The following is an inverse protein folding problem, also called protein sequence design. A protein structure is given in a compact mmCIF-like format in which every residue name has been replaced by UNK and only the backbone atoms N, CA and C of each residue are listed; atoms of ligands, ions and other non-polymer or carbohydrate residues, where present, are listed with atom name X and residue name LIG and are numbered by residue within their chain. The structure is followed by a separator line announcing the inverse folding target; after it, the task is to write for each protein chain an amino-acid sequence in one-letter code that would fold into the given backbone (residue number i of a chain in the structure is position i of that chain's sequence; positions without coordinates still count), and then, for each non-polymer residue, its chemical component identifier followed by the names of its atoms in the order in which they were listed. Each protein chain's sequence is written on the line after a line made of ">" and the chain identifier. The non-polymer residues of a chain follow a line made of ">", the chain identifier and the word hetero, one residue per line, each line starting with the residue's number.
data_IF_596039520305
#
_entry.id   IF_596039520305
#
_cell.length_a   1.000
_cell.length_b   1.000
_cell.length_c   1.000
_cell.angle_alpha   90.00
_cell.angle_beta   90.00
_cell.angle_gamma   90.00
#
_symmetry.space_group_name_H-M   'P 1'
#
loop_
_entity.id
_entity.type
_entity.pdbx_description
1 polymer ?
#
# COMPACT_ATOMS: atom_id res chain seq x y z
N UNK A 1 40.12 27.82 32.02
CA UNK A 1 39.88 28.91 30.77
C UNK A 1 39.36 27.83 29.84
N UNK A 2 37.94 27.64 30.26
CA UNK A 2 36.63 27.58 28.75
C UNK A 2 36.52 26.29 29.15
N UNK A 3 34.90 25.53 30.05
CA UNK A 3 33.59 25.81 29.37
C UNK A 3 33.12 25.07 28.33
N UNK A 4 32.39 24.47 27.70
CA UNK A 4 31.43 23.99 28.14
C UNK A 4 30.51 22.94 27.90
N UNK A 5 29.60 21.94 28.09
CA UNK A 5 28.89 20.84 27.50
C UNK A 5 27.93 21.20 26.44
N UNK A 6 27.44 20.17 25.62
CA UNK A 6 25.74 20.13 25.23
C UNK A 6 25.57 19.27 23.84
N UNK A 7 24.77 18.69 24.11
CA UNK A 7 23.57 17.96 23.49
C UNK A 7 23.91 18.20 21.89
N UNK A 8 23.55 16.70 21.54
CA UNK A 8 23.08 16.05 20.05
C UNK A 8 21.36 16.37 20.24
N UNK A 9 20.94 17.02 19.74
CA UNK A 9 19.77 18.13 19.61
C UNK A 9 18.93 16.98 18.58
N UNK A 10 18.31 15.99 19.09
CA UNK A 10 17.21 15.59 18.20
C UNK A 10 16.47 16.51 16.92
N UNK A 11 17.03 15.89 15.46
CA UNK A 11 16.20 16.30 14.36
C UNK A 11 14.87 16.21 14.56
N UNK A 12 13.87 16.88 14.50
CA UNK A 12 12.68 17.03 14.26
C UNK A 12 12.38 17.26 13.45
N UNK A 13 12.10 16.60 12.08
CA UNK A 13 11.61 16.64 10.77
C UNK A 13 10.72 17.95 10.67
N UNK A 14 10.87 19.18 10.62
CA UNK A 14 10.19 20.32 9.99
C UNK A 14 9.67 19.92 8.74
N UNK A 15 8.29 20.35 8.57
CA UNK A 15 7.58 20.62 7.05
C UNK A 15 8.76 21.40 6.28
N UNK A 16 8.95 21.02 5.15
CA UNK A 16 10.14 21.82 4.49
C UNK A 16 9.12 22.70 3.61
N UNK A 17 9.37 23.92 3.75
CA UNK A 17 8.39 25.25 3.49
C UNK A 17 7.93 25.44 1.97
N UNK A 18 7.32 23.97 1.27
CA UNK A 18 7.02 24.39 0.41
C UNK A 18 5.32 24.65 0.42
N UNK A 19 4.86 25.56 -0.67
CA UNK A 19 3.51 26.06 -0.76
C UNK A 19 2.86 25.29 -1.36
N UNK A 20 1.95 24.77 -1.25
CA UNK A 20 1.25 23.53 -1.74
C UNK A 20 0.43 24.35 -2.99
N UNK A 21 0.70 24.40 -4.32
CA UNK A 21 0.40 25.05 -5.11
C UNK A 21 -0.46 24.45 -6.24
N UNK A 22 -0.08 22.75 -6.44
CA UNK A 22 -0.88 22.20 -6.94
C UNK A 22 -1.65 21.23 -6.56
N UNK A 23 -2.70 20.44 -7.21
CA UNK A 23 -3.33 18.84 -6.75
C UNK A 23 -3.57 18.04 -8.01
N UNK A 24 -2.76 16.86 -7.00
CA UNK A 24 -3.20 15.47 -7.76
C UNK A 24 -4.83 14.94 -8.09
N UNK A 25 -5.59 14.92 -9.00
CA UNK A 25 -6.35 14.01 -8.81
C UNK A 25 -6.49 12.31 -9.11
N UNK A 26 -7.04 11.86 -8.11
CA UNK A 26 -6.77 10.22 -7.68
C UNK A 26 -8.29 10.24 -7.42
N UNK A 27 -8.53 8.76 -8.08
CA UNK A 27 -9.98 8.42 -7.82
C UNK A 27 -10.33 7.26 -6.74
N UNK A 28 -11.55 6.93 -6.47
CA UNK A 28 -11.62 5.75 -5.38
C UNK A 28 -11.35 4.50 -6.49
N UNK A 29 -11.15 3.52 -5.47
CA UNK A 29 -10.79 3.46 -4.18
C UNK A 29 -9.57 3.83 -3.26
N UNK A 30 -8.67 4.15 -4.94
CA UNK A 30 -7.16 4.76 -4.11
C UNK A 30 -6.79 5.71 -3.11
N UNK A 31 -7.31 7.31 -3.87
CA UNK A 31 -7.08 8.24 -2.82
C UNK A 31 -7.98 7.87 -1.27
N UNK A 32 -8.85 6.95 -1.14
CA UNK A 32 -9.22 6.43 0.44
C UNK A 32 -7.97 5.73 1.14
N UNK A 33 -7.44 4.76 0.43
CA UNK A 33 -6.57 3.96 0.85
C UNK A 33 -5.44 4.82 0.92
N UNK A 34 -5.13 6.17 0.41
CA UNK A 34 -3.86 7.18 1.09
C UNK A 34 -4.20 7.40 2.20
N UNK A 35 -5.45 8.33 2.16
CA UNK A 35 -5.70 8.56 3.14
C UNK A 35 -6.01 8.45 4.36
N UNK A 36 -6.09 7.27 4.36
CA UNK A 36 -6.42 6.01 5.74
C UNK A 36 -4.85 5.43 5.59
N UNK A 37 -3.46 5.85 5.36
CA UNK A 37 -2.07 5.41 5.40
C UNK A 37 -2.10 3.73 4.53
N UNK A 38 -3.07 3.19 4.37
CA UNK A 38 -2.74 1.80 3.57
C UNK A 38 -1.95 1.82 2.41
N UNK A 39 -1.79 2.46 1.85
CA UNK A 39 -0.96 2.63 0.76
C UNK A 39 -0.05 4.21 0.51
N UNK A 40 0.91 3.70 0.17
CA UNK A 40 1.74 5.59 -0.13
C UNK A 40 2.51 5.08 -1.29
N UNK A 41 2.24 4.08 -2.24
CA UNK A 41 2.87 4.76 -3.72
C UNK A 41 1.40 5.13 -5.10
N UNK A 42 1.32 6.11 -5.86
CA UNK A 42 0.40 6.19 -6.50
C UNK A 42 0.59 6.05 -7.81
N UNK A 43 0.01 4.55 -8.13
CA UNK A 43 0.52 4.24 -9.56
C UNK A 43 0.03 4.75 -10.65
N UNK A 44 0.93 5.44 -11.86
CA UNK A 44 0.59 5.99 -12.97
C UNK A 44 1.25 5.32 -13.82
N UNK A 45 0.86 5.51 -15.35
CA UNK A 45 1.25 5.37 -16.89
C UNK A 45 2.92 6.08 -17.07
N UNK A 46 3.16 6.94 -16.49
CA UNK A 46 4.66 8.07 -16.80
C UNK A 46 5.05 8.33 -15.32
N UNK A 47 6.15 8.33 -15.56
CA UNK A 47 6.87 9.19 -14.40
C UNK A 47 6.10 10.82 -14.11
N UNK A 48 6.87 11.01 -13.22
CA UNK A 48 6.64 13.03 -12.68
C UNK A 48 8.07 13.24 -12.38
N UNK A 49 8.40 14.43 -12.81
CA UNK A 49 8.95 15.13 -12.15
C UNK A 49 8.57 15.87 -10.78
N UNK A 50 7.30 16.26 -10.75
CA UNK A 50 7.14 17.11 -9.31
C UNK A 50 7.40 16.57 -8.05
N UNK A 51 7.98 17.41 -7.19
CA UNK A 51 8.21 17.18 -5.88
C UNK A 51 7.77 17.68 -4.82
N UNK A 52 7.75 17.51 -3.37
CA UNK A 52 7.27 18.75 -2.66
C UNK A 52 5.79 18.33 -2.51
N UNK A 53 5.36 19.28 -1.68
CA UNK A 53 4.10 19.23 -1.26
C UNK A 53 3.06 19.49 -2.19
N UNK A 54 1.86 18.72 -2.09
CA UNK A 54 0.79 18.27 -2.97
C UNK A 54 -0.71 18.55 -2.72
N UNK A 55 -1.81 18.78 -3.12
CA UNK A 55 -3.27 18.92 -2.40
C UNK A 55 -3.24 17.42 -3.04
N UNK A 56 -4.08 16.14 -2.16
CA UNK A 56 -4.67 15.52 -2.80
C UNK A 56 -6.35 15.98 -3.03
N UNK A 57 -6.66 15.17 -4.62
CA UNK A 57 -7.77 15.90 -5.10
C UNK A 57 -8.75 14.52 -5.33
N UNK A 58 -9.90 14.95 -5.21
CA UNK A 58 -11.03 13.11 -5.15
C UNK A 58 -11.56 13.56 -6.60
N UNK A 59 -11.35 12.65 -7.71
CA UNK A 59 -11.85 12.16 -8.63
C UNK A 59 -13.44 12.82 -8.51
N UNK A 60 -13.60 13.70 -9.53
CA UNK A 60 -15.44 13.90 -9.87
C UNK A 60 -15.71 14.50 -8.82
N UNK A 61 -15.01 14.83 -7.50
CA UNK A 61 -16.04 15.82 -6.17
C UNK A 61 -15.48 17.27 -6.61
N UNK A 62 -14.76 17.78 -7.23
CA UNK A 62 -14.58 19.46 -7.39
C UNK A 62 -13.48 19.28 -5.74
N UNK A 63 -13.56 18.44 -5.09
CA UNK A 63 -12.21 18.59 -3.60
C UNK A 63 -11.33 18.51 -3.73
N UNK A 64 -10.06 19.08 -2.50
CA UNK A 64 -9.60 19.10 -1.87
C UNK A 64 -9.64 18.32 -0.51
N UNK A 65 -9.01 16.71 -0.86
CA UNK A 65 -9.96 16.06 0.77
C UNK A 65 -8.13 15.69 0.96
N UNK A 66 -6.98 16.08 1.47
CA UNK A 66 -5.77 15.95 2.01
C UNK A 66 -4.61 16.47 1.27
N UNK A 67 -4.01 16.75 2.04
CA UNK A 67 -2.10 16.57 1.15
C UNK A 67 -1.28 15.90 1.32
N UNK A 68 -0.34 15.72 0.56
CA UNK A 68 0.68 15.07 0.68
C UNK A 68 2.22 15.78 0.14
N UNK A 69 2.93 14.98 0.20
CA UNK A 69 4.79 15.13 -0.41
C UNK A 69 4.63 14.41 -1.67
N UNK A 70 4.90 14.51 -2.77
CA UNK A 70 5.78 13.30 -3.63
C UNK A 70 7.70 13.62 -3.14
N UNK A 71 7.58 12.41 -2.65
CA UNK A 71 8.98 12.35 -2.29
C UNK A 71 9.68 11.71 -3.69
N UNK A 72 9.25 10.93 -4.02
CA UNK A 72 10.04 10.17 -5.85
C UNK A 72 9.10 9.45 -6.49
N UNK A 73 9.89 9.36 -7.88
CA UNK A 73 9.16 8.82 -8.78
C UNK A 73 9.76 7.86 -9.64
N UNK A 74 9.47 6.55 -9.06
CA UNK A 74 10.55 5.47 -9.53
C UNK A 74 9.54 4.82 -10.77
N UNK A 75 10.69 4.18 -11.65
CA UNK A 75 9.64 3.50 -12.85
C UNK A 75 10.53 3.16 -14.10
N UNK A 76 10.11 3.11 -15.73
CA UNK A 76 8.75 1.71 -15.34
C UNK A 76 9.30 0.72 -14.55
N UNK A 77 8.15 0.14 -13.35
CA UNK A 77 8.70 -0.86 -12.83
C UNK A 77 8.49 -2.30 -13.69
N UNK A 78 9.19 -3.47 -13.37
CA UNK A 78 8.85 -4.52 -13.68
C UNK A 78 7.53 -4.77 -13.40
N UNK A 79 6.86 -6.34 -14.10
CA UNK A 79 5.97 -6.87 -13.60
C UNK A 79 6.26 -7.68 -11.74
N UNK A 80 7.51 -7.68 -12.00
CA UNK A 80 7.88 -8.82 -10.06
C UNK A 80 8.10 -7.36 -9.33
N UNK A 81 8.55 -6.14 -9.59
CA UNK A 81 8.60 -5.48 -9.21
C UNK A 81 7.30 -4.67 -8.41
N UNK A 82 6.26 -4.80 -9.54
CA UNK A 82 4.84 -4.01 -9.21
C UNK A 82 4.73 -5.20 -8.05
N UNK A 83 4.49 -6.76 -8.23
CA UNK A 83 3.98 -7.67 -7.61
C UNK A 83 4.64 -7.64 -5.78
N UNK A 84 5.67 -7.35 -5.65
CA UNK A 84 6.65 -7.45 -4.86
C UNK A 84 6.43 -6.03 -3.82
N UNK A 85 6.01 -5.35 -4.50
CA UNK A 85 5.51 -3.53 -3.53
C UNK A 85 3.78 -3.90 -3.77
N UNK A 86 3.18 -4.51 -3.93
CA UNK A 86 1.71 -4.88 -3.46
C UNK A 86 1.09 -3.98 -2.24
N UNK A 87 2.08 -4.68 -1.14
CA UNK A 87 1.71 -3.62 0.28
C UNK A 87 1.50 -1.99 -0.11
N UNK A 88 2.69 -1.36 -1.14
CA UNK A 88 2.98 0.08 -0.95
C UNK A 88 2.24 0.69 -1.74
N UNK A 89 1.48 -0.16 -2.82
CA UNK A 89 0.22 0.54 -4.30
C UNK A 89 -1.03 -0.39 -3.77
N UNK A 90 -1.43 -1.58 -3.43
CA UNK A 90 -2.30 -2.06 -3.09
C UNK A 90 -3.68 -2.53 -4.12
N UNK A 91 -2.85 -2.27 -5.43
CA UNK A 91 -3.63 -2.66 -6.60
C UNK A 91 -3.71 -3.92 -6.55
N UNK A 92 -4.58 -4.71 -6.54
CA UNK A 92 -4.08 -6.28 -6.62
C UNK A 92 -4.31 -7.14 -8.11
N UNK A 93 -3.68 -7.82 -8.06
CA UNK A 93 -3.70 -9.20 -9.25
C UNK A 93 -4.51 -8.79 -10.26
N UNK A 94 -5.57 -8.82 -9.83
CA UNK A 94 -6.75 -8.76 -10.67
C UNK A 94 -6.86 -7.50 -11.62
N UNK A 95 -5.63 -6.43 -11.32
CA UNK A 95 -5.99 -5.25 -12.18
C UNK A 95 -4.35 -5.64 -12.96
N UNK A 96 -3.33 -5.52 -12.08
CA UNK A 96 -2.16 -5.50 -12.59
C UNK A 96 -1.92 -6.55 -13.71
N UNK A 97 -2.71 -7.80 -13.27
CA UNK A 97 -2.07 -8.54 -14.41
C UNK A 97 -2.72 -9.14 -15.86
N UNK A 98 -3.36 -7.97 -16.26
CA UNK A 98 -4.49 -7.51 -17.14
C UNK A 98 -3.85 -7.00 -18.65
N UNK A 99 -4.13 -7.39 -19.69
CA UNK A 99 -3.18 -7.41 -20.64
C UNK A 99 -3.52 -6.21 -21.03
N UNK A 100 -4.70 -4.92 -20.47
CA UNK A 100 -4.50 -3.81 -20.78
C UNK A 100 -3.71 -2.82 -19.77
N UNK A 101 -3.03 -3.33 -19.18
CA UNK A 101 -2.69 -2.60 -17.33
C UNK A 101 -1.08 -2.22 -18.22
N UNK A 102 -1.35 -0.80 -17.72
CA UNK A 102 -0.30 0.47 -18.03
C UNK A 102 0.35 0.94 -16.79
N UNK A 103 0.29 0.73 -15.88
CA UNK A 103 0.63 2.00 -14.64
C UNK A 103 2.09 1.25 -13.88
N UNK A 104 2.74 1.51 -14.50
CA UNK A 104 4.01 0.89 -14.55
C UNK A 104 5.18 2.34 -13.64
N UNK A 105 5.04 3.34 -13.30
CA UNK A 105 5.74 3.62 -12.70
C UNK A 105 5.33 4.49 -11.25
N UNK A 106 5.67 4.26 -10.27
CA UNK A 106 5.14 4.39 -8.54
C UNK A 106 5.77 5.93 -7.81
N UNK A 107 4.65 6.90 -8.20
CA UNK A 107 5.03 8.15 -7.34
C UNK A 107 4.89 8.08 -5.52
N UNK A 108 5.70 8.24 -5.07
CA UNK A 108 6.02 8.18 -4.06
C UNK A 108 6.04 8.71 -3.00
N UNK A 109 4.60 9.35 -2.00
CA UNK A 109 4.32 9.66 -1.09
C UNK A 109 4.28 9.51 0.01
N UNK A 110 4.80 11.03 0.82
CA UNK A 110 4.93 10.95 2.21
C UNK A 110 4.10 12.05 2.74
N UNK A 111 4.37 12.31 4.33
CA UNK A 111 4.00 13.51 5.05
C UNK A 111 2.16 13.35 4.70
N UNK A 112 1.45 12.39 4.38
CA UNK A 112 -0.52 12.46 3.95
C UNK A 112 -0.92 13.13 5.30
N UNK A 113 -1.96 13.63 4.98
CA UNK A 113 -2.83 14.53 5.83
C UNK A 113 -3.98 14.81 5.23
N UNK A 114 -5.25 14.29 6.23
CA UNK A 114 -6.36 14.45 5.94
C UNK A 114 -7.11 15.37 6.16
N UNK A 115 -7.60 16.48 5.34
CA UNK A 115 -8.11 17.61 5.70
C UNK A 115 -9.64 17.08 6.57
N UNK A 116 -9.46 18.19 7.62
CA UNK A 116 -10.80 18.23 8.56
C UNK A 116 -12.19 18.17 7.88
N UNK A 117 -12.23 18.84 6.67
CA UNK A 117 -13.24 19.49 5.79
C UNK A 117 -12.74 19.30 4.59
N UNK A 118 -13.30 19.13 3.35
CA UNK A 118 -12.91 18.72 1.86
C UNK A 118 -13.32 20.61 1.87
N UNK A 119 -12.05 20.92 0.85
CA UNK A 119 -11.91 22.40 0.08
C UNK A 119 -12.73 22.35 -1.29
N UNK A 120 -13.30 23.45 -1.54
CA UNK A 120 -13.72 23.29 -2.90
C UNK A 120 -12.21 23.83 -4.02
N UNK A 121 -11.98 23.59 -5.02
CA UNK A 121 -11.22 24.17 -5.75
C UNK A 121 -11.70 24.75 -7.32
N UNK A 122 -11.87 25.82 -7.57
CA UNK A 122 -11.64 26.31 -9.27
C UNK A 122 -11.05 25.71 -10.26
N UNK A 123 -11.37 24.80 -11.25
CA UNK A 123 -11.14 23.74 -12.28
C UNK A 123 -10.74 24.75 -13.51
N UNK A 124 -10.18 24.75 -13.76
CA UNK A 124 -9.32 25.46 -14.97
C UNK A 124 -9.37 24.49 -15.74
N UNK A 125 -10.58 24.80 -17.48
CA UNK A 125 -11.00 23.88 -17.52
C UNK A 125 -9.53 23.09 -18.84
N UNK A 126 -9.38 21.79 -18.75
CA UNK A 126 -8.23 21.14 -19.96
C UNK A 126 -7.39 20.22 -18.92
N UNK A 127 -7.72 20.22 -17.41
CA UNK A 127 -6.57 19.59 -16.64
C UNK A 127 -7.00 18.32 -16.16
N UNK A 128 -6.48 17.37 -16.72
CA UNK A 128 -6.58 16.13 -16.84
C UNK A 128 -6.06 14.93 -15.27
N UNK A 129 -4.40 15.81 -15.17
CA UNK A 129 -4.02 14.83 -14.08
C UNK A 129 -3.42 15.89 -12.89
N UNK A 130 -2.90 17.06 -13.50
CA UNK A 130 -2.62 18.17 -12.32
C UNK A 130 -3.60 18.94 -12.54
N UNK A 131 -3.77 19.60 -11.27
CA UNK A 131 -4.48 21.09 -11.43
C UNK A 131 -3.72 22.09 -10.68
N UNK A 132 -3.75 23.64 -11.31
CA UNK A 132 -3.35 24.48 -10.37
C UNK A 132 -4.17 24.92 -9.71
N UNK A 133 -3.79 24.99 -8.35
CA UNK A 133 -5.09 25.87 -7.19
C UNK A 133 -5.15 27.38 -7.05
N UNK A 134 -6.48 27.47 -7.32
CA UNK A 134 -6.67 29.07 -7.04
C UNK A 134 -6.57 29.74 -5.49
N UNK A 135 -6.26 31.13 -5.53
CA UNK A 135 -5.98 31.76 -4.58
C UNK A 135 -6.96 31.46 -3.00
N UNK A 136 -8.16 31.55 -3.43
CA UNK A 136 -9.44 30.78 -1.74
C UNK A 136 -8.70 29.54 -1.73
N UNK A 137 -8.54 28.44 -2.05
CA UNK A 137 -8.37 27.17 -2.06
C UNK A 137 -7.17 26.91 -1.41
N UNK A 138 -6.30 27.71 -1.72
CA UNK A 138 -4.88 27.69 -0.98
C UNK A 138 -4.77 28.21 0.45
N UNK A 139 -5.89 29.33 0.53
CA UNK A 139 -5.82 30.19 1.84
C UNK A 139 -6.39 29.24 2.87
N UNK A 140 -8.04 28.91 2.40
CA UNK A 140 -8.23 27.54 2.87
C UNK A 140 -7.40 26.43 3.19
N UNK A 141 -6.78 26.00 2.82
CA UNK A 141 -5.82 25.19 2.98
C UNK A 141 -4.62 25.66 4.14
N UNK A 142 -4.23 26.44 3.83
CA UNK A 142 -3.40 26.76 4.48
C UNK A 142 -4.12 27.14 6.39
N UNK A 143 -4.93 27.70 6.45
CA UNK A 143 -6.38 27.62 7.39
C UNK A 143 -6.16 27.35 8.19
N UNK A 144 -6.46 25.76 7.78
CA UNK A 144 -7.06 24.07 8.01
C UNK A 144 -5.39 23.74 8.63
N UNK A 145 -4.58 24.12 7.99
CA UNK A 145 -3.14 23.09 8.13
C UNK A 145 -2.67 23.85 9.56
N UNK A 146 -2.77 24.91 9.80
CA UNK A 146 -2.07 26.12 10.50
C UNK A 146 -3.30 25.61 11.95
N UNK A 147 -4.55 25.50 11.69
CA UNK A 147 -5.47 24.72 12.99
C UNK A 147 -5.36 24.07 13.45
N UNK A 148 -5.01 22.91 12.68
CA UNK A 148 -4.64 21.46 12.72
C UNK A 148 -3.14 21.42 13.90
N UNK A 149 -2.49 22.08 13.34
CA UNK A 149 -1.01 21.92 14.29
C UNK A 149 -1.25 22.92 15.76
N UNK A 150 -1.48 23.94 15.67
CA UNK A 150 -2.30 24.90 17.05
C UNK A 150 -3.28 23.66 17.75
N UNK A 151 -3.96 23.03 17.22
CA UNK A 151 -4.85 22.35 17.93
C UNK A 151 -3.92 20.88 18.66
N UNK A 152 -2.83 20.58 17.50
CA UNK A 152 -2.00 19.32 18.49
C UNK A 152 -1.43 19.88 18.93
N UNK A 153 -0.67 21.04 19.49
CA UNK A 153 0.39 21.68 20.19
C UNK A 153 -0.47 22.18 21.89
N UNK A 154 -1.75 21.91 21.64
CA UNK A 154 -2.61 22.66 22.86
C UNK A 154 -3.24 21.67 23.61
N UNK A 155 -2.88 20.17 23.45
CA UNK A 155 -3.25 18.94 24.47
C UNK A 155 -2.62 18.95 25.63
N UNK A 156 -3.28 18.74 26.82
CA UNK A 156 -2.47 18.48 28.24
C UNK A 156 -1.96 17.01 27.18
N UNK A 157 -0.67 16.05 27.88
CA UNK A 157 -0.88 14.37 27.52
C UNK A 157 -1.90 13.65 28.61
N UNK A 158 -2.99 13.12 27.89
CA UNK A 158 -3.74 12.61 28.81
C UNK A 158 -3.16 11.45 28.67
N UNK A 159 -2.74 11.12 29.90
CA UNK A 159 -1.98 9.91 30.74
C UNK A 159 -3.27 8.72 30.35
N UNK A 160 -3.27 7.68 29.53
CA UNK A 160 -4.03 6.75 30.25
C UNK A 160 -2.87 5.57 29.03
N UNK A 161 -2.12 5.08 30.28
CA UNK A 161 -1.91 3.61 29.81
C UNK A 161 -2.91 2.33 29.51
N UNK A 162 -2.47 1.89 28.17
CA UNK A 162 -2.98 0.66 27.60
C UNK A 162 -1.92 0.24 27.10
N UNK A 163 -1.34 -0.74 27.59
CA UNK A 163 -0.75 -1.64 27.41
C UNK A 163 0.01 -2.03 25.78
N UNK A 164 0.75 -1.26 25.16
CA UNK A 164 1.38 -1.89 24.07
C UNK A 164 1.61 -3.60 24.47
N UNK A 165 1.23 -4.45 23.86
CA UNK A 165 1.39 -5.57 23.83
C UNK A 165 2.00 -5.77 22.66
N UNK A 166 3.09 -5.61 22.86
CA UNK A 166 4.55 -5.89 21.48
C UNK A 166 3.41 -7.67 21.00
N UNK A 167 2.99 -7.69 20.15
CA UNK A 167 2.45 -8.86 19.12
C UNK A 167 3.94 -9.29 17.99
N UNK A 168 4.94 -9.19 18.54
CA UNK A 168 5.49 -9.90 17.83
C UNK A 168 5.09 -10.62 17.36
N UNK A 169 4.82 -10.95 15.63
CA UNK A 169 4.18 -12.34 14.30
C UNK A 169 5.01 -13.16 14.52
N UNK A 170 4.97 -14.06 15.71
CA UNK A 170 5.41 -15.48 15.43
C UNK A 170 4.65 -15.97 14.10
N UNK A 171 6.02 -16.22 13.50
CA UNK A 171 5.57 -16.90 12.00
C UNK A 171 4.83 -18.38 12.54
N UNK A 172 3.81 -18.32 12.46
CA UNK A 172 3.31 -19.59 12.55
C UNK A 172 3.52 -20.12 10.73
N UNK A 173 4.49 -21.57 10.67
CA UNK A 173 4.66 -21.60 9.52
C UNK A 173 3.48 -23.14 9.44
N UNK A 174 2.62 -22.85 9.77
CA UNK A 174 1.40 -24.01 9.41
C UNK A 174 0.78 -23.97 7.82
N UNK A 175 1.39 -25.24 7.33
CA UNK A 175 1.18 -26.05 6.16
C UNK A 175 -0.21 -26.80 6.27
N UNK A 176 -0.72 -26.57 5.17
CA UNK A 176 -2.26 -27.78 4.86
C UNK A 176 -1.38 -29.05 4.26
N UNK A 177 -2.21 -30.00 5.15
CA UNK A 177 -1.90 -31.51 5.08
C UNK A 177 -3.02 -32.40 3.81
N UNK A 178 -2.60 -32.82 3.19
CA UNK A 178 -3.70 -33.87 2.33
C UNK A 178 -3.99 -35.43 3.41
N UNK A 179 -5.01 -35.72 2.83
CA UNK A 179 -5.41 -36.77 3.64
C UNK A 179 -4.47 -38.08 3.78
N UNK A 180 -3.78 -38.25 2.27
CA UNK A 180 -1.99 -38.84 1.93
C UNK A 180 -1.32 -38.76 2.47
N UNK A 181 -1.26 -37.32 3.74
CA UNK A 181 0.15 -37.83 4.27
C UNK A 181 1.19 -36.24 3.43
N UNK A 182 0.47 -36.12 2.43
CA UNK A 182 1.36 -34.96 1.73
C UNK A 182 1.23 -33.71 2.42
N UNK A 183 1.68 -32.71 1.93
CA UNK A 183 2.07 -30.96 2.38
C UNK A 183 1.89 -30.11 1.77
N UNK A 184 1.47 -29.19 1.63
CA UNK A 184 2.21 -28.36 0.36
C UNK A 184 3.30 -27.34 0.89
N UNK A 185 4.19 -27.76 -0.11
CA UNK A 185 5.62 -27.69 0.05
C UNK A 185 6.52 -27.25 -1.09
N UNK A 186 7.33 -26.28 -0.87
CA UNK A 186 8.02 -25.41 -1.54
C UNK A 186 8.51 -26.29 -2.74
N UNK A 187 9.06 -27.87 -2.66
CA UNK A 187 9.91 -27.86 -3.24
C UNK A 187 9.20 -28.64 -4.18
N UNK A 188 7.98 -29.64 -3.92
CA UNK A 188 7.11 -30.66 -4.56
C UNK A 188 6.21 -30.20 -5.33
N UNK A 189 5.21 -29.00 -4.75
CA UNK A 189 4.27 -28.37 -4.84
C UNK A 189 4.49 -26.98 -6.34
N UNK A 190 5.61 -26.97 -6.73
CA UNK A 190 5.73 -26.15 -8.19
C UNK A 190 6.05 -27.25 -8.70
N UNK A 191 5.10 -26.56 -10.22
CA UNK A 191 5.02 -27.31 -11.61
C UNK A 191 5.58 -25.74 -12.39
N UNK A 192 6.88 -25.97 -13.28
CA UNK A 192 7.88 -24.96 -13.78
C UNK A 192 7.55 -24.03 -13.15
N UNK A 193 8.20 -23.82 -12.23
CA UNK A 193 8.19 -23.10 -11.24
C UNK A 193 6.75 -21.85 -10.40
N UNK A 194 5.69 -22.50 -10.75
CA UNK A 194 4.26 -22.21 -10.23
C UNK A 194 3.79 -23.19 -9.60
N UNK A 195 3.35 -22.62 -8.31
CA UNK A 195 2.15 -23.45 -7.36
C UNK A 195 0.56 -22.74 -7.84
N UNK A 196 0.02 -23.97 -7.98
CA UNK A 196 -1.46 -23.58 -8.44
C UNK A 196 -2.20 -24.35 -7.57
N UNK A 197 -2.77 -23.46 -6.73
CA UNK A 197 -3.88 -23.37 -5.48
C UNK A 197 -5.69 -22.87 -6.19
N UNK A 198 -6.52 -23.21 -5.24
CA UNK A 198 -7.68 -23.06 -5.51
C UNK A 198 -8.43 -24.57 -6.07
N UNK A 199 -10.15 -24.25 -5.76
CA UNK A 199 -10.97 -24.91 -6.52
C UNK A 199 -10.84 -25.72 -8.06
N UNK A 200 -11.13 -26.84 -8.32
CA UNK A 200 -11.19 -27.32 -9.41
C UNK A 200 -12.06 -26.23 -10.36
N UNK A 201 -11.44 -26.02 -11.54
CA UNK A 201 -11.93 -24.88 -12.60
C UNK A 201 -11.74 -23.01 -11.96
N UNK A 202 -11.34 -23.10 -11.31
CA UNK A 202 -11.06 -21.78 -10.60
C UNK A 202 -9.32 -21.49 -9.69
N UNK A 203 -8.96 -22.38 -10.53
CA UNK A 203 -7.20 -22.86 -9.87
C UNK A 203 -6.61 -20.86 -10.16
N UNK A 204 -6.06 -20.73 -9.39
CA UNK A 204 -4.81 -19.25 -9.22
C UNK A 204 -3.64 -20.31 -9.33
N UNK A 205 -2.76 -19.61 -10.29
CA UNK A 205 -0.85 -20.10 -10.18
C UNK A 205 -0.52 -18.76 -9.71
N UNK A 206 0.76 -19.43 -8.69
CA UNK A 206 1.92 -18.33 -7.94
C UNK A 206 2.71 -18.59 -8.52
N UNK A 207 3.23 -17.95 -8.56
CA UNK A 207 5.28 -17.69 -9.07
C UNK A 207 5.57 -17.96 -7.43
N UNK A 208 5.59 -17.71 -6.13
CA UNK A 208 5.80 -17.63 -5.09
C UNK A 208 5.24 -18.83 -3.86
N UNK A 209 5.95 -19.10 -2.92
CA UNK A 209 5.48 -20.43 -2.15
C UNK A 209 5.08 -19.48 -0.93
N UNK A 210 5.01 -18.57 -0.03
CA UNK A 210 4.46 -18.14 0.55
C UNK A 210 2.83 -17.42 0.24
N UNK A 211 3.00 -16.63 -1.15
CA UNK A 211 1.99 -16.18 -1.25
C UNK A 211 0.84 -17.36 -1.73
N UNK A 212 1.04 -18.19 -2.47
CA UNK A 212 0.21 -19.47 -2.61
C UNK A 212 -0.16 -20.57 -0.85
N UNK A 213 0.67 -19.89 -0.27
CA UNK A 213 0.12 -20.34 1.17
C UNK A 213 -0.75 -19.49 1.60
N UNK A 214 -0.64 -18.28 1.61
CA UNK A 214 -1.36 -17.26 2.13
C UNK A 214 -2.70 -17.29 1.78
N UNK A 215 -2.65 -17.38 0.09
CA UNK A 215 -4.13 -17.60 -0.21
C UNK A 215 -4.92 -18.99 -0.24
N UNK A 216 -3.93 -20.28 0.20
CA UNK A 216 -4.62 -21.42 0.74
C UNK A 216 -5.32 -21.12 2.44
N UNK A 217 -4.41 -20.05 2.97
CA UNK A 217 -5.28 -19.84 4.27
C UNK A 217 -6.45 -19.04 4.31
N UNK A 218 -6.74 -18.04 2.96
CA UNK A 218 -8.00 -17.74 3.05
C UNK A 218 -9.14 -18.32 2.75
N UNK A 219 -8.92 -19.52 1.73
CA UNK A 219 -9.63 -20.67 1.50
C UNK A 219 -10.46 -21.45 2.73
N UNK A 220 -11.71 -21.90 2.42
CA UNK A 220 -12.33 -22.54 3.47
C UNK A 220 -12.24 -24.16 3.51
N UNK A 221 -11.34 -23.82 2.59
CA UNK A 221 -10.79 -25.95 2.54
C UNK A 221 -9.82 -25.43 1.38
N UNK A 222 -8.64 -25.30 2.05
CA UNK A 222 -7.05 -25.46 1.44
C UNK A 222 -6.96 -26.06 0.06
N UNK A 223 -6.99 -26.18 -0.90
CA UNK A 223 -7.03 -26.71 -2.35
C UNK A 223 -5.76 -26.14 -3.08
N UNK A 224 -4.57 -27.44 -3.43
CA UNK A 224 -3.42 -27.42 -4.18
C UNK A 224 -3.09 -28.32 -5.38
N UNK A 225 -2.73 -28.07 -6.18
CA UNK A 225 -1.70 -28.85 -6.88
C UNK A 225 -0.56 -30.11 -6.31
N UNK A 226 -0.10 -31.33 -6.33
CA UNK A 226 0.99 -31.54 -6.67
C UNK A 226 1.02 -32.76 -7.36
N UNK A 227 1.82 -33.57 -7.22
CA UNK A 227 2.38 -34.95 -8.00
C UNK A 227 1.73 -35.79 -7.64
N UNK A 228 1.24 -36.92 -7.77
CA UNK A 228 1.02 -38.15 -7.13
C UNK A 228 2.29 -39.44 -7.86
N UNK A 229 2.82 -40.57 -6.94
CA UNK A 229 3.46 -41.13 -7.18
C UNK A 229 3.59 -41.94 -8.01
N UNK A 230 3.22 -41.85 -9.14
CA UNK A 230 2.53 -42.22 -10.82
C UNK A 230 3.53 -40.64 -11.69
N UNK A 231 3.36 -39.50 -10.94
CA UNK A 231 3.96 -38.61 -11.88
C UNK A 231 2.60 -37.42 -11.83
N UNK A 232 1.53 -37.69 -12.10
CA UNK A 232 0.44 -37.20 -12.15
C UNK A 232 -0.12 -35.76 -11.53
N UNK A 233 -0.71 -34.75 -12.04
CA UNK A 233 -0.52 -33.70 -10.84
C UNK A 233 -2.14 -33.51 -11.25
N UNK A 234 -2.51 -33.58 -9.64
CA UNK A 234 -3.95 -33.68 -9.11
C UNK A 234 -3.97 -32.52 -7.85
N UNK A 235 -5.22 -32.02 -7.91
CA UNK A 235 -6.04 -31.40 -7.02
C UNK A 235 -6.28 -32.19 -5.55
N UNK A 236 -5.49 -32.09 -4.43
CA UNK A 236 -5.80 -32.38 -2.87
C UNK A 236 -6.16 -31.16 -2.14
N UNK A 237 -7.00 -31.98 -0.86
CA UNK A 237 -7.67 -30.81 -0.23
C UNK A 237 -7.18 -30.89 1.14
N UNK A 238 -6.75 -29.92 1.87
CA UNK A 238 -6.51 -30.00 3.17
C UNK A 238 -7.17 -30.71 4.17
N UNK A 239 -7.11 -31.61 5.17
CA UNK A 239 -7.41 -31.97 6.13
C UNK A 239 -7.20 -31.92 7.26
N UNK A 240 -5.79 -31.23 7.70
CA UNK A 240 -5.12 -30.62 8.61
C UNK A 240 -4.32 -29.34 8.80
N UNK A 241 -3.82 -28.60 9.64
CA UNK A 241 -3.04 -27.84 9.12
C UNK A 241 -1.66 -28.07 10.46
N UNK A 242 -0.61 -27.69 10.47
CA UNK A 242 0.71 -28.24 11.14
C UNK A 242 1.97 -27.71 10.56
N UNK A 243 2.89 -27.66 11.34
CA UNK A 243 4.25 -27.31 11.07
C UNK A 243 4.88 -28.91 10.30
N UNK A 244 5.65 -28.61 9.33
CA UNK A 244 6.58 -29.53 8.55
C UNK A 244 7.70 -30.51 9.44
N UNK A 245 7.53 -31.09 10.10
CA UNK A 245 8.55 -31.79 10.48
C UNK A 245 10.06 -31.98 9.73
#
# INVERSE_FOLDING_TARGET
>A
MKREDGGGGQQTGLIQDGEVRRGLIIAQPWIGKILRGEKNWEMRSSQTSVRGPVALIEKGTGTITGIATIQDSIGPLSFEEIFDNEDKHRVGPEIYTRDDYKWNHAWILGQVTSLAKPIRYRHKSGAVIWVELDDLARKELKCQLTNTESASLKRPPASAAVARQSVTPQIDQSVPFARDGSWFCQKACSRNGYYTVGEKGAEKRFPDYRSALDYLRKMPTAKWRRPNPKGNWGIVSAVRWGSPD
#
